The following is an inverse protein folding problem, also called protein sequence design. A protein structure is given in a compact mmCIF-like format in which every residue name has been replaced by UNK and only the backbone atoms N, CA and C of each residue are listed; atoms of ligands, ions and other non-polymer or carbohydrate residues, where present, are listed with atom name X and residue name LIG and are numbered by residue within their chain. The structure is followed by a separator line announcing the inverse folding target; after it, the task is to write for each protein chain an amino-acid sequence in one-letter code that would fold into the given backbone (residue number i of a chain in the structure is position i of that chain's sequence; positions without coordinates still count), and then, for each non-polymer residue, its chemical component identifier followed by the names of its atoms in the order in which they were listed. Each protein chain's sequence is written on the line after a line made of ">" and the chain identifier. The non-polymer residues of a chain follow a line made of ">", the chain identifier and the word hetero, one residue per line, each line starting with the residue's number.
data_IF_001766262292
#
_entry.id   IF_001766262292
#
_cell.length_a   1.000
_cell.length_b   1.000
_cell.length_c   1.000
_cell.angle_alpha   90.00
_cell.angle_beta   90.00
_cell.angle_gamma   90.00
#
_symmetry.space_group_name_H-M   'P 1'
#
loop_
_entity.id
_entity.type
_entity.pdbx_description
1 polymer ?
#
# COMPACT_ATOMS: atom_id res chain seq x y z
N UNK A 1 13.88 6.68 -6.82
CA UNK A 1 13.40 7.89 -6.03
C UNK A 1 13.60 7.85 -4.30
N UNK A 2 13.58 8.83 -3.92
CA UNK A 2 14.07 9.52 -2.91
C UNK A 2 12.61 9.21 -2.07
N UNK A 3 12.49 8.44 -0.67
CA UNK A 3 11.44 8.38 0.15
C UNK A 3 10.82 9.72 0.54
N UNK A 4 9.52 9.99 0.07
CA UNK A 4 8.97 11.25 0.64
C UNK A 4 7.85 10.96 1.70
N UNK A 5 6.90 12.20 1.80
CA UNK A 5 5.93 12.09 2.62
C UNK A 5 4.98 11.42 2.06
N UNK A 6 4.28 11.04 2.45
CA UNK A 6 2.81 9.89 2.34
C UNK A 6 1.88 9.68 3.48
N UNK A 7 0.73 10.35 2.78
CA UNK A 7 -0.71 10.70 3.62
C UNK A 7 -0.22 10.26 5.07
N UNK A 8 0.86 11.89 5.50
CA UNK A 8 0.18 12.65 6.53
C UNK A 8 1.97 11.77 7.07
N UNK A 9 2.80 10.92 6.93
CA UNK A 9 3.40 10.31 6.90
C UNK A 9 5.25 10.69 6.78
N UNK A 10 6.24 11.34 7.65
CA UNK A 10 7.34 11.91 7.17
C UNK A 10 7.75 10.48 6.58
N UNK A 11 9.09 11.17 5.77
CA UNK A 11 10.22 9.56 5.24
C UNK A 11 10.94 9.05 6.92
N UNK A 12 11.13 9.37 7.30
CA UNK A 12 11.91 9.42 8.81
C UNK A 12 10.63 7.95 9.47
N UNK A 13 9.50 7.95 9.86
CA UNK A 13 8.25 7.54 10.43
C UNK A 13 8.51 6.04 9.41
N UNK A 14 8.42 6.50 7.51
CA UNK A 14 8.04 5.64 6.52
C UNK A 14 9.10 4.67 7.10
N UNK A 15 10.26 5.10 7.12
CA UNK A 15 11.63 3.94 7.17
C UNK A 15 11.74 3.35 8.61
N UNK A 16 11.46 3.85 9.31
CA UNK A 16 10.87 3.25 10.96
C UNK A 16 10.45 1.52 11.04
N UNK A 17 9.28 1.78 10.15
CA UNK A 17 8.64 0.08 9.75
C UNK A 17 9.71 -0.47 9.22
N UNK A 18 9.92 -0.58 8.34
CA UNK A 18 11.38 -1.43 8.17
C UNK A 18 12.11 -2.78 8.70
N UNK A 19 12.70 -1.84 9.64
CA UNK A 19 13.19 -3.13 10.74
C UNK A 19 11.87 -3.87 11.52
N UNK A 20 10.87 -3.74 12.03
CA UNK A 20 9.64 -4.02 12.61
C UNK A 20 9.36 -5.20 11.75
N UNK A 21 8.89 -4.59 10.37
CA UNK A 21 8.43 -5.75 9.17
C UNK A 21 9.19 -6.43 9.16
N UNK A 22 10.96 -6.24 9.25
CA UNK A 22 11.63 -7.80 8.49
C UNK A 22 11.83 -8.55 9.65
N UNK A 23 11.76 -8.17 11.19
CA UNK A 23 11.72 -9.13 12.42
C UNK A 23 10.73 -9.71 12.01
N UNK A 24 9.68 -9.23 12.04
CA UNK A 24 8.17 -10.39 11.60
C UNK A 24 8.27 -10.98 10.83
N UNK A 25 8.50 -10.73 9.73
CA UNK A 25 8.93 -11.86 8.60
C UNK A 25 9.56 -12.73 8.93
N UNK A 26 10.74 -12.43 9.77
CA UNK A 26 11.84 -13.49 10.10
C UNK A 26 11.04 -14.09 11.29
N UNK A 27 10.22 -13.60 12.02
CA UNK A 27 9.47 -14.20 13.38
C UNK A 27 8.29 -15.51 12.90
N UNK A 28 8.05 -14.95 11.45
CA UNK A 28 6.77 -15.78 11.50
C UNK A 28 5.52 -15.24 11.50
N UNK A 29 5.41 -14.14 12.16
CA UNK A 29 4.13 -13.15 12.70
C UNK A 29 3.88 -12.49 11.53
N UNK A 30 4.39 -12.37 9.97
CA UNK A 30 4.12 -11.65 8.84
C UNK A 30 4.69 -12.75 7.72
N UNK A 31 3.54 -13.11 6.75
CA UNK A 31 3.92 -14.05 5.79
C UNK A 31 4.72 -13.09 4.83
N UNK A 32 5.80 -13.30 3.56
CA UNK A 32 5.53 -12.85 2.42
C UNK A 32 4.42 -12.60 1.90
N UNK A 33 4.70 -11.46 1.31
CA UNK A 33 3.25 -11.55 0.08
C UNK A 33 3.46 -12.12 -1.33
N UNK A 34 2.35 -12.67 -1.35
CA UNK A 34 2.38 -13.44 -2.99
C UNK A 34 1.68 -12.86 -4.03
N UNK A 35 0.79 -12.66 -3.93
CA UNK A 35 -0.31 -11.59 -4.85
C UNK A 35 -0.71 -10.71 -4.32
N UNK A 36 -0.75 -9.67 -5.48
CA UNK A 36 -1.25 -7.79 -5.21
C UNK A 36 -2.72 -7.83 -4.96
N UNK A 37 -2.58 -7.33 -4.01
CA UNK A 37 -4.05 -6.81 -3.28
C UNK A 37 -5.52 -6.16 -4.22
N UNK A 38 -4.67 -5.40 -5.28
CA UNK A 38 -4.69 -4.38 -5.98
C UNK A 38 -5.38 -4.97 -7.29
N UNK A 39 -4.53 -5.55 -7.99
CA UNK A 39 -4.34 -6.47 -9.57
C UNK A 39 -4.57 -8.02 -9.48
N UNK A 40 -4.26 -8.48 -8.21
CA UNK A 40 -4.04 -10.12 -8.03
C UNK A 40 -3.30 -10.84 -9.09
N UNK A 41 -2.19 -10.07 -9.01
CA UNK A 41 -0.95 -10.91 -10.14
C UNK A 41 -0.53 -11.58 -8.90
N UNK A 42 0.42 -12.73 -9.44
CA UNK A 42 1.28 -13.37 -8.20
C UNK A 42 2.40 -12.84 -8.24
N UNK A 43 3.20 -13.02 -7.31
CA UNK A 43 4.43 -12.26 -6.89
C UNK A 43 5.40 -12.79 -8.11
N UNK A 44 6.08 -12.10 -8.63
CA UNK A 44 7.83 -12.25 -9.07
C UNK A 44 8.63 -12.56 -8.17
N UNK A 45 9.81 -13.23 -8.41
CA UNK A 45 10.85 -14.09 -7.40
C UNK A 45 12.03 -12.72 -8.02
N UNK A 46 11.62 -12.17 -9.10
CA UNK A 46 12.70 -11.47 -9.69
C UNK A 46 11.86 -9.66 -9.01
N UNK A 47 12.78 -9.15 -7.95
CA UNK A 47 12.39 -7.98 -7.32
C UNK A 47 12.21 -6.83 -8.21
N UNK A 48 12.69 -6.98 -9.20
CA UNK A 48 12.99 -5.97 -10.06
C UNK A 48 11.63 -5.67 -11.24
N UNK A 49 11.10 -6.71 -11.26
CA UNK A 49 10.00 -6.78 -12.10
C UNK A 49 8.84 -6.16 -11.77
N UNK A 50 7.16 -5.66 -12.73
CA UNK A 50 6.58 -4.92 -12.18
C UNK A 50 5.26 -5.85 -11.45
N UNK A 51 5.47 -7.06 -11.34
CA UNK A 51 4.82 -8.19 -10.57
C UNK A 51 5.65 -8.42 -9.50
N UNK A 52 6.34 -7.97 -9.25
CA UNK A 52 6.96 -8.24 -8.15
C UNK A 52 6.29 -7.62 -6.97
N UNK A 53 5.50 -8.21 -5.62
CA UNK A 53 5.07 -7.83 -4.45
C UNK A 53 5.88 -7.50 -3.24
N UNK A 54 5.70 -6.30 -2.78
CA UNK A 54 5.92 -6.16 -1.11
C UNK A 54 4.61 -5.54 -0.56
N UNK A 55 5.16 -5.45 0.80
CA UNK A 55 4.53 -5.03 1.70
C UNK A 55 4.38 -3.50 1.34
N UNK A 56 3.71 -3.20 1.75
CA UNK A 56 3.08 -0.96 1.28
C UNK A 56 2.04 -0.90 2.65
N UNK A 57 2.44 0.18 3.20
CA UNK A 57 1.59 0.44 4.21
C UNK A 57 0.78 1.75 3.96
N UNK A 58 -0.60 2.13 4.50
CA UNK A 58 -0.86 2.96 4.26
C UNK A 58 -0.89 3.66 5.77
N UNK A 59 -1.07 3.08 6.83
CA UNK A 59 -0.88 3.44 8.33
C UNK A 59 0.43 2.97 8.70
N UNK A 60 1.38 3.92 8.31
CA UNK A 60 2.79 3.46 9.42
C UNK A 60 2.62 3.59 10.90
N UNK A 61 2.02 3.46 11.22
CA UNK A 61 1.78 3.52 12.92
C UNK A 61 1.27 2.21 12.67
N UNK A 62 0.76 1.42 12.14
CA UNK A 62 0.39 0.03 11.79
C UNK A 62 1.32 -1.16 11.24
N UNK A 63 2.00 -1.41 11.53
CA UNK A 63 3.79 -1.72 10.91
C UNK A 63 3.36 -2.88 10.49
N UNK A 64 2.09 -3.89 10.89
CA UNK A 64 1.86 -4.93 10.95
C UNK A 64 0.62 -5.40 10.26
N UNK A 65 0.31 -4.58 9.88
CA UNK A 65 -1.06 -4.27 9.12
C UNK A 65 -0.51 -3.99 7.60
N UNK A 66 0.12 -4.51 6.48
CA UNK A 66 0.60 -3.72 5.53
C UNK A 66 -0.57 -4.58 4.28
N UNK A 67 -0.19 -4.16 3.09
CA UNK A 67 -1.18 -4.29 2.02
C UNK A 67 -0.44 -5.03 1.26
N UNK A 68 -0.35 -6.03 0.31
CA UNK A 68 0.49 -6.89 -0.25
C UNK A 68 0.26 -5.80 -1.78
N UNK A 69 1.60 -5.25 -2.28
CA UNK A 69 1.27 -4.51 -3.98
C UNK A 69 2.48 -5.25 -4.71
N UNK A 70 1.75 -5.19 -5.67
CA UNK A 70 3.07 -5.53 -6.97
C UNK A 70 3.46 -4.09 -7.22
N UNK A 71 5.09 -3.89 -7.75
CA UNK A 71 5.82 -2.95 -8.38
C UNK A 71 5.01 -1.43 -9.02
N UNK A 72 3.62 -2.32 -10.02
CA UNK A 72 3.46 -1.74 -11.04
C UNK A 72 2.28 -0.28 -10.23
N UNK A 73 1.43 -1.39 -9.28
CA UNK A 73 0.84 -1.04 -8.54
C UNK A 73 0.63 0.36 -7.96
N UNK A 74 1.74 0.08 -7.14
CA UNK A 74 2.54 0.38 -5.65
C UNK A 74 3.02 1.90 -6.47
N UNK A 75 3.58 2.06 -7.96
CA UNK A 75 4.10 3.20 -8.37
C UNK A 75 3.08 3.84 -8.99
N UNK A 76 1.91 3.70 -9.24
CA UNK A 76 0.59 3.89 -9.80
C UNK A 76 0.24 4.84 -9.09
N UNK A 77 -0.08 3.83 -7.33
CA UNK A 77 -0.59 4.42 -5.87
C UNK A 77 0.05 5.79 -5.57
N UNK A 78 1.23 5.82 -5.38
CA UNK A 78 2.28 6.58 -5.40
C UNK A 78 2.00 8.10 -5.99
N UNK A 79 2.04 7.56 -7.33
CA UNK A 79 1.88 8.52 -8.34
C UNK A 79 0.64 9.48 -8.68
N UNK A 80 -0.45 8.48 -8.03
CA UNK A 80 -2.40 9.29 -7.76
C UNK A 80 -2.43 10.81 -7.30
N UNK A 81 -1.54 11.53 -6.57
CA UNK A 81 -1.66 12.90 -5.98
C UNK A 81 -1.00 13.45 -7.20
N UNK A 82 -0.41 13.62 -8.15
CA UNK A 82 0.40 14.00 -9.42
C UNK A 82 -0.11 13.80 -10.74
N UNK A 83 -0.54 12.62 -10.84
CA UNK A 83 -1.21 11.92 -11.68
C UNK A 83 -2.41 11.02 -12.11
N UNK A 84 -3.39 11.64 -11.43
CA UNK A 84 -4.21 10.66 -11.05
C UNK A 84 -5.08 9.58 -12.01
N UNK A 85 -5.33 9.75 -13.57
CA UNK A 85 -5.81 9.28 -14.36
C UNK A 85 -5.25 8.10 -14.23
N UNK A 86 -3.92 7.86 -14.35
CA UNK A 86 -3.24 6.41 -14.14
C UNK A 86 -4.17 5.21 -13.28
N UNK A 87 -3.47 5.82 -11.96
CA UNK A 87 -4.63 5.19 -10.80
C UNK A 87 -6.39 5.07 -11.01
N UNK A 88 -6.86 6.04 -11.88
CA UNK A 88 -8.45 5.95 -11.89
C UNK A 88 -8.67 4.89 -12.79
N UNK A 89 -7.90 4.64 -13.90
CA UNK A 89 -8.18 3.26 -15.15
C UNK A 89 -7.49 2.13 -14.53
N UNK A 90 -6.78 2.30 -13.61
CA UNK A 90 -6.36 0.94 -12.96
C UNK A 90 -7.75 0.35 -12.15
N UNK A 91 -8.46 1.27 -11.01
CA UNK A 91 -9.46 1.18 -10.23
C UNK A 91 -10.76 0.63 -11.07
N UNK A 92 -11.03 1.34 -12.70
CA UNK A 92 -11.47 1.14 -13.09
C UNK A 92 -11.77 -0.46 -13.33
N UNK A 93 -10.37 -0.75 -13.89
CA UNK A 93 -10.16 -2.58 -14.60
C UNK A 93 -10.05 -3.41 -13.10
N UNK A 94 -10.04 -3.11 -11.80
CA UNK A 94 -9.48 -4.26 -10.92
C UNK A 94 -10.72 -4.00 -9.23
N UNK A 95 -11.39 -2.54 -9.75
CA UNK A 95 -11.92 -2.72 -8.41
C UNK A 95 -13.49 -3.22 -8.60
N UNK A 96 -13.94 -3.54 -7.71
CA UNK A 96 -15.33 -3.93 -7.25
C UNK A 96 -16.10 -3.43 -6.04
N UNK A 97 -15.96 -2.15 -5.72
CA UNK A 97 -17.07 -1.64 -5.11
C UNK A 97 -16.45 -1.66 -3.78
N UNK A 98 -15.53 -1.77 -2.88
CA UNK A 98 -15.26 -2.13 -1.29
C UNK A 98 -13.61 -2.22 -0.97
N UNK A 99 -12.87 -2.52 -1.79
CA UNK A 99 -11.29 -2.66 -1.41
C UNK A 99 -10.88 -1.33 -1.09
N UNK A 100 -9.72 -1.09 -0.10
CA UNK A 100 -9.28 -0.38 0.20
C UNK A 100 -8.72 0.88 -0.86
N UNK A 101 -8.18 0.16 -1.89
CA UNK A 101 -7.55 1.34 -2.28
C UNK A 101 -8.61 2.50 -3.73
N UNK A 102 -9.50 1.43 -3.61
CA UNK A 102 -10.72 2.56 -3.78
C UNK A 102 -11.32 3.80 -3.26
N UNK A 103 -11.13 3.50 -1.65
CA UNK A 103 -10.84 4.79 -0.82
C UNK A 103 -9.91 6.03 -0.96
N UNK A 104 -8.68 5.00 -1.40
CA UNK A 104 -7.69 6.51 -1.54
C UNK A 104 -7.80 7.81 -2.46
N UNK A 105 -7.92 8.54 -1.26
CA UNK A 105 -7.59 10.01 -1.59
C UNK A 105 -6.97 10.65 -2.82
N UNK A 106 -7.48 11.30 -4.05
CA UNK A 106 -6.43 11.83 -4.86
C UNK A 106 -6.17 13.20 -4.76
N UNK A 107 -6.51 13.69 -3.66
CA UNK A 107 -6.49 15.03 -3.28
C UNK A 107 -4.63 15.13 -3.01
N UNK A 108 -3.92 15.86 -3.82
CA UNK A 108 -2.60 16.12 -3.35
C UNK A 108 -2.31 16.27 -1.58
N UNK A 109 -3.01 17.38 -1.07
CA UNK A 109 -2.61 17.80 0.43
C UNK A 109 -2.77 16.95 1.13
N UNK A 110 -3.36 15.75 1.24
CA UNK A 110 -3.77 14.18 1.59
C UNK A 110 -1.94 13.52 2.01
N UNK A 111 -1.00 13.96 0.82
CA UNK A 111 0.39 13.76 0.97
C UNK A 111 0.72 14.07 2.62
N UNK A 112 0.61 15.17 3.06
CA UNK A 112 1.37 15.97 4.43
C UNK A 112 0.37 15.77 5.20
N UNK A 113 -0.94 16.02 5.03
CA UNK A 113 -2.33 15.77 6.24
C UNK A 113 -2.44 14.85 7.01
N UNK A 114 -2.09 14.66 8.40
CA UNK A 114 -2.22 13.40 9.29
C UNK A 114 -3.37 12.48 8.75
N UNK A 115 -3.08 11.18 8.60
CA UNK A 115 -3.88 10.04 7.94
C UNK A 115 -5.19 9.93 8.35
N UNK A 116 -5.28 9.88 9.72
CA UNK A 116 -6.91 9.94 10.15
C UNK A 116 -7.98 11.54 9.97
N UNK A 117 -7.06 12.35 9.77
CA UNK A 117 -8.04 13.44 8.52
C UNK A 117 -7.94 12.90 7.36
N UNK A 118 -7.54 12.69 6.90
CA UNK A 118 -7.87 12.13 5.33
C UNK A 118 -8.86 10.52 5.25
N UNK A 119 -8.53 10.15 6.80
CA UNK A 119 -8.81 8.78 6.20
C UNK A 119 -9.67 8.48 7.75
N UNK A 120 -10.94 9.04 8.24
CA UNK A 120 -11.67 9.25 9.84
C UNK A 120 -12.26 7.85 10.06
N UNK A 121 -12.59 7.40 9.08
CA UNK A 121 -13.37 6.06 9.28
C UNK A 121 -12.29 4.83 9.02
N UNK A 122 -10.56 5.28 8.43
CA UNK A 122 -9.47 4.50 8.25
C UNK A 122 -9.69 3.82 6.80
N UNK A 123 -9.13 2.87 6.44
CA UNK A 123 -8.98 2.05 5.28
C UNK A 123 -9.31 0.80 6.05
N UNK A 124 -10.11 -0.21 5.22
CA UNK A 124 -10.68 -1.52 5.51
C UNK A 124 -8.96 -2.78 5.00
N UNK A 125 -8.54 -3.53 5.76
CA UNK A 125 -7.76 -4.30 6.01
C UNK A 125 -7.83 -5.60 5.07
N UNK A 126 -6.89 -5.73 4.03
CA UNK A 126 -7.38 -7.07 3.10
C UNK A 126 -7.43 -8.48 3.74
N UNK A 127 -6.45 -8.36 5.20
CA UNK A 127 -6.99 -9.68 5.58
C UNK A 127 -8.08 -9.96 6.74
N UNK A 128 -9.39 -8.62 6.48
CA UNK A 128 -10.25 -9.35 7.16
C UNK A 128 -11.54 -10.33 6.51
N UNK A 129 -10.93 -11.06 5.27
CA UNK A 129 -11.82 -11.83 4.48
C UNK A 129 -10.78 -12.83 3.77
N UNK A 130 -9.81 -13.05 3.79
CA UNK A 130 -8.66 -14.05 3.37
C UNK A 130 -8.86 -15.46 4.56
N UNK A 131 -9.38 -16.19 3.93
CA UNK A 131 -9.30 -18.11 4.77
C UNK A 131 -7.76 -17.63 4.94
N UNK A 132 -7.76 -18.30 6.45
CA UNK A 132 -6.00 -18.88 6.82
C UNK A 132 -6.26 -20.39 6.49
#
# INVERSE_FOLDING_TARGET
>A
MTIGWYNGWSPEERLATLPIQREAVKSGQLQRPTHCSICGCMGNRDRRADDAVWFHDERYDRPLEPYPVCRRCHRLLHQRFEQPQPWLDLIAQHGQGGPWFELLSLDPRCQFRPFAESYPQGLPFPLDGLPQ
#
